data_IF_940219611509
#
_entry.id   IF_940219611509
#
_cell.length_a   1.000
_cell.length_b   1.000
_cell.length_c   1.000
_cell.angle_alpha   90.00
_cell.angle_beta   90.00
_cell.angle_gamma   90.00
#
_symmetry.space_group_name_H-M   'P 1'
#
loop_
_entity.id
_entity.type
_entity.pdbx_description
1 polymer ?
#
# COMPACT_ATOMS: atom_id res chain seq x y z
N UNK A 1 -19.30 -6.11 13.49
CA UNK A 1 -19.20 -5.31 12.61
C UNK A 1 -17.36 -4.78 12.75
N UNK A 2 -16.62 -5.00 13.95
CA UNK A 2 -15.27 -4.58 13.87
C UNK A 2 -14.43 -6.01 12.93
N UNK A 3 -15.09 -7.28 12.84
CA UNK A 3 -14.52 -8.27 12.45
C UNK A 3 -14.16 -8.23 11.02
N UNK A 4 -15.34 -7.71 10.27
CA UNK A 4 -15.16 -7.31 8.74
C UNK A 4 -14.50 -6.16 8.76
N UNK A 5 -14.43 -5.09 9.46
CA UNK A 5 -13.06 -3.62 8.87
C UNK A 5 -11.76 -4.12 9.51
N UNK A 6 -11.77 -5.27 10.09
CA UNK A 6 -10.22 -6.00 10.26
C UNK A 6 -10.07 -6.35 9.17
N UNK A 7 -10.73 -7.53 8.62
CA UNK A 7 -10.18 -8.38 7.51
C UNK A 7 -9.78 -7.17 6.29
N UNK A 8 -11.24 -6.62 6.14
CA UNK A 8 -10.52 -5.28 4.88
C UNK A 8 -9.28 -4.27 5.51
N UNK A 9 -8.67 -4.37 6.60
CA UNK A 9 -7.62 -4.06 7.13
C UNK A 9 -6.51 -4.51 7.26
N UNK A 10 -6.71 -5.80 6.97
CA UNK A 10 -5.66 -6.87 7.21
C UNK A 10 -4.94 -7.07 5.34
N UNK A 11 -6.23 -6.84 4.32
CA UNK A 11 -6.51 -7.09 3.03
C UNK A 11 -5.30 -5.84 1.94
N UNK A 12 -5.65 -4.50 2.60
CA UNK A 12 -5.19 -3.40 2.88
C UNK A 12 -3.56 -3.25 2.92
N UNK A 13 -3.57 -3.95 4.43
CA UNK A 13 -1.94 -4.27 4.67
C UNK A 13 -1.24 -4.77 4.06
N UNK A 14 -1.46 -6.30 3.62
CA UNK A 14 -1.10 -7.03 2.67
C UNK A 14 -1.16 -6.39 1.22
N UNK A 15 -1.80 -5.58 0.72
CA UNK A 15 -1.13 -5.15 -0.48
C UNK A 15 -0.27 -4.04 -0.49
N UNK A 16 -0.55 -3.00 0.64
CA UNK A 16 0.39 -1.92 0.88
C UNK A 16 2.15 -2.71 1.30
N UNK A 17 2.00 -3.84 2.32
CA UNK A 17 3.48 -4.69 2.49
C UNK A 17 4.25 -5.40 1.22
N UNK A 18 3.30 -6.09 0.12
CA UNK A 18 3.38 -6.17 -1.01
C UNK A 18 4.01 -5.11 -2.17
N UNK A 19 3.55 -3.91 -2.28
CA UNK A 19 3.49 -2.88 -2.77
C UNK A 19 4.94 -2.40 -2.16
N UNK A 20 5.59 -1.96 -1.19
CA UNK A 20 6.90 -1.72 -0.72
C UNK A 20 7.88 -2.71 -0.88
N UNK A 21 7.50 -4.25 -1.03
CA UNK A 21 8.39 -5.13 -0.99
C UNK A 21 8.59 -5.77 -2.66
N UNK A 22 8.22 -5.44 -3.34
CA UNK A 22 8.05 -5.85 -4.63
C UNK A 22 8.32 -4.51 -5.68
N UNK A 23 7.54 -3.45 -5.32
CA UNK A 23 7.34 -2.40 -6.03
C UNK A 23 8.49 -1.10 -5.39
N UNK A 24 9.27 -1.63 -4.47
CA UNK A 24 10.06 -0.59 -3.94
C UNK A 24 10.00 0.86 -4.51
N UNK A 25 9.54 1.20 -3.12
CA UNK A 25 9.61 3.34 -3.02
C UNK A 25 11.34 3.80 -3.38
N UNK A 26 11.13 4.29 -4.79
CA UNK A 26 12.74 4.67 -4.60
C UNK A 26 12.30 5.63 -3.88
N UNK A 27 13.61 5.51 -2.78
CA UNK A 27 13.48 6.17 -1.42
C UNK A 27 14.46 7.75 -1.93
N UNK A 28 13.14 8.38 -1.65
CA UNK A 28 14.16 10.21 -2.28
C UNK A 28 14.17 10.67 -1.13
N UNK A 29 15.14 10.59 -0.04
CA UNK A 29 15.22 10.96 1.70
C UNK A 29 14.99 12.73 1.61
N UNK A 30 14.80 13.28 0.68
CA UNK A 30 14.96 15.12 0.14
C UNK A 30 13.34 14.93 0.53
N UNK A 31 12.36 14.71 0.08
CA UNK A 31 11.10 14.79 -0.33
C UNK A 31 9.95 13.04 -0.06
N UNK A 32 10.19 13.09 1.33
CA UNK A 32 9.26 11.57 1.97
C UNK A 32 7.94 11.85 1.43
N UNK A 33 6.91 12.74 1.19
CA UNK A 33 5.96 13.15 0.75
C UNK A 33 5.46 12.16 -0.78
N UNK A 34 6.32 12.22 -1.18
CA UNK A 34 6.39 11.96 -2.76
C UNK A 34 7.00 10.62 -3.04
N UNK A 35 7.64 9.96 -1.98
CA UNK A 35 7.44 8.40 -1.39
C UNK A 35 6.27 7.88 -1.13
N UNK A 36 5.79 8.33 -0.41
CA UNK A 36 4.30 7.98 0.74
C UNK A 36 3.09 7.98 -0.59
N UNK A 37 3.34 8.92 -1.56
CA UNK A 37 2.32 9.15 -2.71
C UNK A 37 2.18 8.15 -3.38
N UNK A 38 3.63 7.94 -3.92
CA UNK A 38 4.12 6.77 -5.20
C UNK A 38 3.87 5.38 -4.47
N UNK A 39 4.00 5.25 -3.21
CA UNK A 39 3.61 3.97 -2.48
C UNK A 39 2.09 3.48 -2.14
N UNK A 40 1.42 4.46 -1.80
CA UNK A 40 0.05 4.86 -1.43
C UNK A 40 -1.21 4.17 -3.19
N UNK A 41 -0.22 5.35 -4.21
CA UNK A 41 -0.67 4.96 -5.61
C UNK A 41 -0.41 3.26 -5.77
N UNK A 42 0.77 2.99 -5.91
CA UNK A 42 1.09 1.39 -6.27
C UNK A 42 0.34 0.87 -4.86
N UNK A 43 -0.11 0.78 -3.78
CA UNK A 43 -0.71 -0.47 -3.19
C UNK A 43 -1.97 -0.50 -3.62
N UNK A 44 -2.96 0.90 -3.67
CA UNK A 44 -3.93 1.55 -4.36
C UNK A 44 -4.53 0.44 -5.78
N UNK A 45 -3.67 0.49 -6.60
CA UNK A 45 -3.41 -0.06 -7.96
C UNK A 45 -3.75 -1.61 -7.64
N UNK A 46 -2.78 -2.01 -6.55
CA UNK A 46 -2.70 -3.29 -6.76
C UNK A 46 -4.19 -3.99 -5.50
N UNK A 47 -4.98 -3.07 -5.09
CA UNK A 47 -5.66 -3.60 -4.49
C UNK A 47 -6.88 -3.52 -5.29
N UNK A 48 -6.80 -2.70 -6.40
CA UNK A 48 -8.17 -2.86 -7.58
C UNK A 48 -8.05 -4.01 -8.21
N UNK A 49 -6.67 -4.79 -8.35
CA UNK A 49 -6.00 -5.74 -9.01
C UNK A 49 -6.27 -6.92 -8.17
N UNK A 50 -6.69 -7.06 -6.62
CA UNK A 50 -6.63 -8.05 -6.46
C UNK A 50 -8.04 -8.34 -5.45
N UNK A 51 -8.42 -7.51 -5.25
CA UNK A 51 -9.88 -6.97 -4.83
C UNK A 51 -11.25 -6.79 -5.68
#
# INVERSE_FOLDING_TARGET
ALFFLAEYANILLMNTLSATLFLGASHIPSIPELTAINLITKAALLSIVFL
#
